data_IF_747408488077
#
_entry.id   IF_747408488077
#
_cell.length_a   1.000
_cell.length_b   1.000
_cell.length_c   1.000
_cell.angle_alpha   90.00
_cell.angle_beta   90.00
_cell.angle_gamma   90.00
#
_symmetry.space_group_name_H-M   'P 1'
#
loop_
_entity.id
_entity.type
_entity.pdbx_description
1 polymer ?
#
# COMPACT_ATOMS: atom_id res chain seq x y z
N UNK A 1 3.51 12.53 -26.15
CA UNK A 1 2.35 11.88 -25.74
C UNK A 1 2.14 10.00 -25.20
N UNK A 2 3.02 9.49 -25.49
CA UNK A 2 3.08 8.50 -24.86
C UNK A 2 3.45 8.38 -23.64
N UNK A 3 4.33 8.88 -22.79
CA UNK A 3 5.05 8.82 -21.74
C UNK A 3 3.59 9.24 -20.47
N UNK A 4 2.97 10.55 -20.99
CA UNK A 4 1.93 11.11 -20.19
C UNK A 4 0.85 9.66 -20.03
N UNK A 5 0.43 8.80 -20.99
CA UNK A 5 -0.77 7.45 -21.08
C UNK A 5 0.12 6.90 -19.79
N UNK A 6 1.24 6.65 -20.12
CA UNK A 6 2.27 5.74 -19.04
C UNK A 6 1.63 5.59 -17.58
N UNK A 7 2.23 6.72 -17.50
CA UNK A 7 1.71 7.55 -15.94
C UNK A 7 0.62 7.40 -15.21
N UNK A 8 -0.22 7.73 -16.40
CA UNK A 8 -1.81 7.69 -15.87
C UNK A 8 -2.16 6.09 -15.78
N UNK A 9 -1.84 5.30 -16.89
CA UNK A 9 -2.24 3.61 -16.13
C UNK A 9 -1.32 3.18 -15.16
N UNK A 10 0.01 3.01 -14.61
CA UNK A 10 0.69 3.01 -13.52
C UNK A 10 -0.52 3.44 -12.38
N UNK A 11 -0.62 5.01 -11.95
CA UNK A 11 -1.65 5.14 -10.84
C UNK A 11 -2.71 4.05 -10.77
N UNK A 12 -3.57 4.34 -12.06
CA UNK A 12 -5.14 3.75 -12.02
C UNK A 12 -4.47 2.30 -11.70
N UNK A 13 -3.87 1.86 -12.37
CA UNK A 13 -3.44 0.49 -11.69
C UNK A 13 -3.09 0.28 -9.84
N UNK A 14 -2.10 1.16 -9.46
CA UNK A 14 -1.92 1.15 -8.23
C UNK A 14 -3.18 1.65 -7.55
N UNK A 15 -4.05 2.60 -7.98
CA UNK A 15 -5.69 2.43 -7.48
C UNK A 15 -6.38 1.61 -6.86
N UNK A 16 -6.56 0.85 -8.31
CA UNK A 16 -6.82 -0.21 -8.52
C UNK A 16 -7.02 -1.84 -7.19
N UNK A 17 -5.07 -1.65 -6.97
CA UNK A 17 -4.86 -2.75 -6.31
C UNK A 17 -5.07 -2.71 -5.13
N UNK A 18 -4.44 -1.31 -4.69
CA UNK A 18 -4.42 -0.69 -3.42
C UNK A 18 -5.89 -0.83 -3.07
N UNK A 19 -6.85 -0.71 -3.59
CA UNK A 19 -8.14 -0.57 -3.26
C UNK A 19 -8.46 -1.70 -3.36
N UNK A 20 -8.63 -2.98 -3.76
CA UNK A 20 -8.82 -4.16 -3.69
C UNK A 20 -7.90 -5.10 -2.58
N UNK A 21 -7.07 -4.60 -1.90
CA UNK A 21 -6.21 -5.05 -1.21
C UNK A 21 -6.98 -4.71 0.47
N UNK A 22 -7.04 -3.29 0.44
CA UNK A 22 -8.07 -2.67 1.32
C UNK A 22 -9.26 -3.02 1.84
N UNK A 23 -10.10 -3.45 0.20
CA UNK A 23 -11.18 -3.89 0.94
C UNK A 23 -11.16 -5.37 1.24
N UNK A 24 -10.49 -6.14 1.36
CA UNK A 24 -9.76 -7.58 1.61
C UNK A 24 -9.05 -7.65 3.18
N UNK A 25 -8.71 -6.53 3.76
CA UNK A 25 -8.48 -6.05 4.34
C UNK A 25 -9.47 -5.64 5.79
N UNK A 26 -10.77 -4.94 5.27
CA UNK A 26 -12.12 -4.45 5.67
C UNK A 26 -12.36 -5.84 6.18
N UNK A 27 -12.37 -7.05 5.03
CA UNK A 27 -13.07 -7.96 5.11
C UNK A 27 -12.71 -9.08 6.26
N UNK A 28 -11.67 -8.82 6.29
CA UNK A 28 -10.37 -9.41 7.31
C UNK A 28 -11.03 -9.08 8.63
N UNK A 29 -10.63 -7.44 8.92
CA UNK A 29 -11.35 -6.57 10.11
C UNK A 29 -12.44 -7.40 11.01
N UNK A 30 -13.29 -6.81 9.91
CA UNK A 30 -15.19 -7.71 10.02
C UNK A 30 -15.06 -9.47 10.64
N UNK A 31 -14.04 -10.15 9.53
CA UNK A 31 -14.15 -11.45 10.47
C UNK A 31 -14.01 -11.60 11.80
N UNK A 32 -12.37 -10.89 11.86
CA UNK A 32 -11.74 -11.26 13.02
C UNK A 32 -12.61 -10.60 14.67
N UNK A 33 -13.08 -9.55 14.12
CA UNK A 33 -13.91 -9.16 15.31
C UNK A 33 -15.28 -9.45 14.88
N UNK A 34 -15.91 -9.45 14.18
CA UNK A 34 -17.30 -10.25 13.96
C UNK A 34 -17.70 -12.44 14.87
N UNK A 35 -16.53 -12.58 15.28
CA UNK A 35 -16.65 -14.07 15.47
C UNK A 35 -16.76 -14.93 14.41
N UNK A 36 -17.01 -14.99 12.90
CA UNK A 36 -17.22 -15.22 11.74
C UNK A 36 -15.63 -15.84 11.50
N UNK A 37 -14.55 -15.57 11.97
CA UNK A 37 -12.83 -16.42 11.54
C UNK A 37 -12.69 -16.66 12.67
N UNK A 38 -12.44 -17.88 13.35
CA UNK A 38 -11.81 -18.47 13.97
C UNK A 38 -10.46 -19.30 13.71
N UNK A 39 -9.40 -19.57 13.57
CA UNK A 39 -8.60 -20.02 13.46
C UNK A 39 -7.91 -21.15 14.41
N UNK A 40 -8.70 -21.45 15.24
CA UNK A 40 -8.40 -22.83 15.65
C UNK A 40 -8.14 -22.30 16.82
N UNK A 41 -8.19 -22.75 18.44
CA UNK A 41 -7.28 -22.73 19.34
C UNK A 41 -6.67 -22.72 19.67
N UNK A 42 -5.19 -23.67 18.80
CA UNK A 42 -4.13 -23.14 18.76
C UNK A 42 -3.49 -21.88 18.11
N UNK A 43 -4.18 -21.14 17.37
CA UNK A 43 -3.45 -19.99 16.34
C UNK A 43 -4.00 -18.82 17.34
N UNK A 44 -5.41 -19.19 18.50
CA UNK A 44 -5.81 -18.18 19.14
C UNK A 44 -5.16 -17.24 20.35
N UNK A 45 -4.15 -19.11 20.81
CA UNK A 45 -3.54 -19.07 21.98
C UNK A 45 -2.30 -18.54 21.65
N UNK A 46 -1.81 -18.09 20.37
CA UNK A 46 -0.46 -17.50 19.50
C UNK A 46 -0.67 -16.54 19.10
N UNK A 47 -1.98 -15.71 18.56
CA UNK A 47 -1.92 -14.10 18.72
C UNK A 47 -1.34 -13.21 19.61
N UNK A 48 -1.07 -11.78 19.43
CA UNK A 48 -0.48 -11.26 20.36
C UNK A 48 -1.74 -10.46 21.26
N UNK A 49 -1.02 -10.80 22.97
CA UNK A 49 -1.92 -10.87 23.80
C UNK A 49 -3.32 -11.55 23.84
N UNK A 50 -3.60 -12.95 23.15
CA UNK A 50 -4.58 -13.63 22.96
C UNK A 50 -5.39 -13.22 22.82
N UNK A 51 -5.66 -12.17 21.92
CA UNK A 51 -6.74 -10.67 21.51
C UNK A 51 -6.95 -10.90 19.93
N UNK A 52 -8.01 -11.47 19.22
CA UNK A 52 -8.66 -11.09 17.97
C UNK A 52 -9.11 -9.86 17.58
N UNK A 53 -9.23 -9.26 19.17
CA UNK A 53 -9.61 -8.00 18.41
C UNK A 53 -8.31 -7.02 18.58
N UNK A 54 -7.20 -7.15 18.99
CA UNK A 54 -5.96 -6.47 19.09
C UNK A 54 -5.41 -7.08 17.39
N UNK A 55 -5.69 -7.92 17.12
CA UNK A 55 -4.92 -8.51 16.10
C UNK A 55 -5.97 -7.80 14.80
N UNK A 56 -7.39 -7.68 14.86
CA UNK A 56 -8.05 -7.05 13.51
C UNK A 56 -8.15 -5.15 13.39
N UNK A 57 -7.45 -4.85 15.10
CA UNK A 57 -6.90 -3.33 14.37
C UNK A 57 -5.62 -3.00 14.61
N UNK A 58 -5.26 -3.67 14.64
CA UNK A 58 -3.75 -3.52 14.08
C UNK A 58 -3.41 -3.97 12.40
N UNK A 59 -4.39 -4.86 12.39
CA UNK A 59 -4.52 -5.48 10.37
C UNK A 59 -5.71 -4.15 9.94
N UNK A 60 -6.08 -3.64 10.67
CA UNK A 60 -7.39 -2.26 10.11
C UNK A 60 -5.92 -0.98 10.02
N UNK A 61 -5.18 -0.85 11.35
CA UNK A 61 -4.09 0.46 10.98
C UNK A 61 -2.98 0.06 10.42
N UNK A 62 -2.47 -0.99 10.44
CA UNK A 62 -1.53 -1.09 9.51
C UNK A 62 -1.77 -1.74 7.83
N UNK A 63 -2.89 -2.29 7.66
CA UNK A 63 -3.12 -2.51 6.28
C UNK A 63 -4.17 -1.40 5.59
N UNK A 64 -5.78 -1.94 6.55
CA UNK A 64 -6.52 -1.05 5.50
C UNK A 64 -6.57 -0.04 5.66
N UNK A 65 -6.43 1.13 6.28
CA UNK A 65 -6.01 2.34 6.48
C UNK A 65 -4.82 2.72 5.40
N UNK A 66 -3.41 2.37 5.28
CA UNK A 66 -2.98 2.80 5.06
C UNK A 66 -3.45 2.57 3.41
N UNK A 67 -3.38 1.51 2.77
CA UNK A 67 -4.19 1.20 1.41
C UNK A 67 -5.00 1.68 0.77
N UNK A 68 -6.43 2.25 1.89
CA UNK A 68 -7.07 2.99 1.35
C UNK A 68 -6.75 4.70 1.01
N UNK A 69 -5.72 4.94 1.77
CA UNK A 69 -4.76 6.14 1.45
C UNK A 69 -4.24 6.14 0.49
N UNK A 70 -3.64 4.68 0.06
CA UNK A 70 -2.49 5.03 -1.15
C UNK A 70 -3.39 4.81 -2.27
N UNK A 71 -4.65 4.32 -2.13
CA UNK A 71 -5.70 4.03 -3.27
C UNK A 71 -6.46 5.53 -3.94
N UNK A 72 -6.49 6.21 -2.71
CA UNK A 72 -7.20 7.24 -3.15
C UNK A 72 -6.35 8.51 -3.62
N UNK A 73 -4.95 8.35 -2.92
CA UNK A 73 -3.94 8.84 -3.51
C UNK A 73 -3.40 9.19 -4.68
N UNK A 74 -3.34 7.94 -4.80
CA UNK A 74 -2.84 7.24 -6.70
C UNK A 74 -3.81 7.89 -7.75
N UNK A 75 -5.57 7.32 -7.35
CA UNK A 75 -6.45 7.54 -8.18
C UNK A 75 -6.65 9.59 -8.02
N UNK A 76 -6.56 9.79 -7.41
CA UNK A 76 -6.14 11.66 -7.28
C UNK A 76 -5.20 12.25 -8.02
N UNK A 77 -4.64 11.34 -8.03
CA UNK A 77 -2.88 12.01 -8.76
C UNK A 77 -2.50 12.70 -7.80
N UNK A 78 -2.70 12.81 -5.97
CA UNK A 78 -1.89 13.02 -5.30
C UNK A 78 -0.13 13.87 -5.84
N UNK A 79 0.41 15.09 -5.32
CA UNK A 79 1.40 15.46 -5.32
C UNK A 79 2.74 14.04 -4.47
N UNK A 80 2.18 13.67 -3.65
CA UNK A 80 3.18 12.47 -2.98
C UNK A 80 2.67 11.30 -2.78
N UNK A 81 1.56 11.44 -3.74
CA UNK A 81 0.46 9.95 -4.12
C UNK A 81 1.91 8.56 -4.56
N UNK A 82 2.85 8.64 -5.06
CA UNK A 82 3.84 7.47 -5.12
C UNK A 82 4.57 7.16 -4.06
N UNK A 83 5.03 8.34 -3.16
CA UNK A 83 5.55 7.96 -1.79
C UNK A 83 4.51 7.26 -0.73
N UNK A 84 3.09 7.66 -0.63
CA UNK A 84 2.31 6.95 -0.14
C UNK A 84 2.05 5.74 -0.17
N UNK A 85 2.03 5.42 -2.12
CA UNK A 85 1.79 3.88 -2.35
C UNK A 85 2.66 2.75 -2.05
N UNK A 86 4.05 3.52 -2.17
CA UNK A 86 5.36 2.99 -1.49
C UNK A 86 5.59 2.63 0.54
N UNK A 87 4.67 3.57 0.73
CA UNK A 87 4.95 3.38 2.10
C UNK A 87 3.91 2.47 2.64
N UNK A 88 2.66 2.82 2.02
CA UNK A 88 1.81 1.38 2.31
C UNK A 88 2.34 0.03 1.45
N UNK A 89 3.01 -0.12 0.68
CA UNK A 89 3.77 -1.81 0.15
C UNK A 89 5.05 -1.92 1.29
N UNK A 90 5.56 -0.77 2.24
CA UNK A 90 6.43 -1.31 2.99
C UNK A 90 5.64 -1.55 4.76
N UNK A 91 4.81 -0.97 4.73
CA UNK A 91 3.47 -1.68 5.62
C UNK A 91 3.16 -3.11 5.47
N UNK A 92 2.92 -2.82 4.45
CA UNK A 92 2.26 -4.35 4.41
C UNK A 92 3.44 -5.38 4.54
N UNK A 93 4.34 -5.10 3.67
CA UNK A 93 5.67 -6.26 3.88
C UNK A 93 6.06 -6.49 5.48
N UNK A 94 6.06 -5.33 6.43
CA UNK A 94 6.02 -5.44 7.76
C UNK A 94 5.16 -6.18 8.56
N UNK A 95 3.55 -6.08 8.32
CA UNK A 95 2.85 -6.83 8.70
C UNK A 95 2.54 -8.01 8.26
N UNK A 96 2.92 -9.01 7.16
CA UNK A 96 3.50 -9.79 6.87
C UNK A 96 4.81 -10.78 7.24
N UNK A 97 5.12 -9.99 7.87
CA UNK A 97 6.85 -10.05 8.78
C UNK A 97 6.35 -10.81 10.02
N UNK A 98 5.63 -9.60 10.91
CA UNK A 98 5.06 -9.82 12.26
C UNK A 98 4.15 -11.09 12.26
N UNK A 99 3.29 -10.96 11.50
CA UNK A 99 2.94 -12.59 10.79
C UNK A 99 3.51 -13.58 11.09
N UNK A 100 4.38 -13.82 10.30
CA UNK A 100 5.28 -15.04 9.91
C UNK A 100 5.98 -15.11 11.91
N UNK A 101 6.40 -14.24 12.19
CA UNK A 101 7.33 -14.08 13.36
C UNK A 101 6.11 -14.51 14.44
N UNK A 102 5.09 -14.38 14.90
CA UNK A 102 3.97 -15.35 15.65
C UNK A 102 3.25 -16.44 15.73
N UNK A 103 2.99 -16.52 13.88
CA UNK A 103 1.74 -17.42 13.84
C UNK A 103 2.02 -19.36 13.03
N UNK A 104 4.26 -19.14 13.64
CA UNK A 104 4.58 -19.83 12.78
C UNK A 104 3.58 -21.37 11.64
N UNK A 105 2.64 -20.83 11.15
CA UNK A 105 1.51 -21.13 10.37
C UNK A 105 1.58 -21.24 9.13
N UNK A 106 2.62 -21.71 7.96
CA UNK A 106 2.45 -21.71 6.99
C UNK A 106 1.11 -21.31 6.00
N UNK A 107 0.43 -20.64 5.90
CA UNK A 107 -1.12 -20.56 5.44
C UNK A 107 -0.45 -19.99 4.19
N UNK A 108 -1.38 -19.98 2.63
CA UNK A 108 -1.40 -20.01 1.34
C UNK A 108 -1.55 -18.69 1.50
N UNK A 109 -1.74 -17.93 2.39
CA UNK A 109 -2.54 -16.29 2.35
C UNK A 109 -1.41 -15.44 3.16
N UNK A 110 -0.08 -15.55 2.98
CA UNK A 110 1.46 -15.48 3.07
C UNK A 110 2.14 -15.25 1.80
N UNK A 111 2.47 -16.08 1.18
CA UNK A 111 2.95 -15.93 -0.59
C UNK A 111 2.06 -15.27 -0.87
N UNK A 112 0.52 -15.22 -1.11
CA UNK A 112 -0.40 -14.35 -1.89
C UNK A 112 0.24 -12.94 -1.25
N UNK A 113 0.09 -12.55 0.02
CA UNK A 113 0.11 -10.79 0.15
C UNK A 113 1.60 -10.63 -0.08
N UNK A 114 2.71 -11.01 0.13
CA UNK A 114 3.82 -11.02 0.14
C UNK A 114 4.31 -10.65 -1.36
N UNK A 115 3.47 -10.74 -2.60
CA UNK A 115 3.26 -10.87 -3.62
C UNK A 115 2.75 -9.32 -3.87
N UNK A 116 1.36 -9.39 -3.08
CA UNK A 116 0.86 -7.94 -3.31
C UNK A 116 1.66 -7.28 -2.86
N UNK A 117 2.31 -6.98 -2.04
CA UNK A 117 3.42 -6.04 -1.05
C UNK A 117 4.48 -5.88 -2.50
N UNK A 118 5.02 -6.63 -2.92
CA UNK A 118 6.03 -6.83 -3.82
C UNK A 118 5.33 -5.71 -5.14
N UNK A 119 3.99 -6.02 -5.40
CA UNK A 119 3.70 -5.43 -6.67
C UNK A 119 3.56 -3.71 -6.48
N UNK A 120 2.63 -3.62 -4.82
CA UNK A 120 2.24 -2.71 -4.66
C UNK A 120 3.70 -1.36 -4.17
N UNK A 121 4.73 -1.90 -3.98
CA UNK A 121 6.73 -1.25 -3.97
C UNK A 121 6.78 -0.74 -5.28
N UNK A 122 6.22 -1.94 -6.35
CA UNK A 122 7.03 -2.01 -7.32
C UNK A 122 6.22 -0.88 -7.93
N UNK A 123 4.70 -0.22 -7.57
CA UNK A 123 3.93 -0.01 -8.51
C UNK A 123 4.40 1.79 -8.02
N UNK A 124 4.64 2.07 -6.56
CA UNK A 124 5.13 3.49 -6.25
C UNK A 124 6.02 3.71 -6.27
N UNK A 125 7.46 2.94 -6.59
CA UNK A 125 8.46 3.03 -7.16
C UNK A 125 8.43 3.90 -8.74
N UNK A 126 7.60 2.79 -9.93
CA UNK A 126 6.87 3.38 -10.78
C UNK A 126 6.70 4.39 -11.30
N UNK A 127 5.65 4.64 -10.45
CA UNK A 127 5.09 6.20 -10.34
C UNK A 127 5.66 7.16 -10.00
N UNK A 128 6.96 6.93 -9.06
CA UNK A 128 8.08 7.99 -8.76
C UNK A 128 8.38 8.41 -10.16
N UNK A 129 8.57 7.63 -11.40
CA UNK A 129 9.84 7.05 -12.09
C UNK A 129 9.11 7.86 -13.40
N UNK A 130 7.46 7.99 -13.64
CA UNK A 130 7.12 7.77 -14.60
C UNK A 130 6.32 9.75 -13.94
N UNK A 131 6.96 10.11 -12.87
CA UNK A 131 6.05 11.51 -12.13
C UNK A 131 7.71 12.40 -12.46
N UNK A 132 8.01 12.55 -14.09
CA UNK A 132 9.06 13.29 -14.40
C UNK A 132 9.58 14.91 -14.08
N UNK A 133 10.23 14.99 -13.81
CA UNK A 133 10.71 16.22 -14.11
C UNK A 133 10.45 17.14 -15.16
N UNK A 134 9.68 17.64 -15.77
CA UNK A 134 8.62 18.19 -16.79
C UNK A 134 9.37 20.10 -16.25
N UNK A 135 9.40 20.33 -15.16
CA UNK A 135 9.46 21.49 -14.99
C UNK A 135 10.71 22.35 -14.63
N UNK A 136 12.20 21.66 -14.20
CA UNK A 136 13.08 21.79 -13.93
C UNK A 136 13.80 23.21 -15.02
N UNK A 137 13.72 22.61 -16.46
CA UNK A 137 14.47 23.72 -17.51
C UNK A 137 13.41 24.88 -17.85
N UNK A 138 12.23 24.65 -17.56
CA UNK A 138 11.38 26.28 -17.60
C UNK A 138 11.83 27.12 -16.84
N UNK A 139 12.18 26.71 -15.72
CA UNK A 139 12.37 27.39 -14.37
C UNK A 139 13.77 27.88 -14.94
N UNK A 140 14.51 27.14 -15.37
CA UNK A 140 16.10 28.04 -15.73
C UNK A 140 16.01 28.93 -16.86
N UNK A 141 15.50 28.47 -17.35
CA UNK A 141 15.16 29.31 -19.30
C UNK A 141 14.28 31.19 -18.44
N UNK A 142 13.62 30.68 -17.49
CA UNK A 142 13.22 31.96 -17.18
C UNK A 142 13.61 32.82 -15.84
N UNK A 143 14.71 32.20 -14.99
CA UNK A 143 15.50 32.98 -14.56
C UNK A 143 16.79 33.40 -15.37
N UNK A 144 17.41 32.88 -16.32
CA UNK A 144 18.04 33.15 -17.17
C UNK A 144 17.70 34.57 -17.89
N UNK A 145 16.60 34.65 -17.84
CA UNK A 145 15.69 35.98 -19.12
C UNK A 145 16.18 37.34 -18.00
N UNK A 146 15.62 36.76 -16.70
CA UNK A 146 15.39 37.86 -15.55
C UNK A 146 16.56 38.53 -15.07
N UNK A 147 17.76 38.22 -15.50
CA UNK A 147 19.30 38.41 -15.22
C UNK A 147 19.90 39.65 -16.34
N UNK A 148 19.40 38.93 -17.35
CA UNK A 148 19.89 40.26 -18.45
C UNK A 148 18.47 40.99 -19.13
N UNK A 149 17.48 41.79 -18.31
CA UNK A 149 17.12 42.82 -18.68
C UNK A 149 17.03 44.13 -17.65
#
# INVERSE_FOLDING_TARGET
MKAAGVGKIVRVTAAVITGAIALSGYAGVVGLLGGGISFGDTIDARLPFGSLFLAGLALLVIVAVPMTVASVAAGRGMRYGADIVFGAGLALVAWIAVELAFIEAHSWFHPTYLVAAIVVLGLGWLMNRTASPAAEPARLELQGTRLHG
#
